data_IF_094406665519
#
_entry.id   IF_094406665519
#
_cell.length_a   1.000
_cell.length_b   1.000
_cell.length_c   1.000
_cell.angle_alpha   90.00
_cell.angle_beta   90.00
_cell.angle_gamma   90.00
#
_symmetry.space_group_name_H-M   'P 1'
#
loop_
_entity.id
_entity.type
_entity.pdbx_description
1 polymer ?
#
# COMPACT_ATOMS: atom_id res chain seq x y z
N UNK A 1 -19.56 -5.72 -8.90
CA UNK A 1 -20.21 -4.22 -8.94
C UNK A 1 -20.87 -3.48 -9.95
N UNK A 2 -22.43 -2.57 -9.38
CA UNK A 2 -22.49 -1.87 -11.08
C UNK A 2 -22.18 -0.50 -10.81
N UNK A 3 -22.65 0.57 -11.34
CA UNK A 3 -21.97 1.98 -11.71
C UNK A 3 -22.39 2.69 -10.41
N UNK A 4 -23.45 2.53 -9.73
CA UNK A 4 -23.68 3.29 -8.74
C UNK A 4 -23.14 2.89 -7.18
N UNK A 5 -23.05 1.43 -7.12
CA UNK A 5 -21.91 0.63 -6.46
C UNK A 5 -20.42 1.10 -5.90
N UNK A 6 -20.17 1.18 -7.57
CA UNK A 6 -18.49 1.98 -7.70
C UNK A 6 -18.08 3.48 -7.04
N UNK A 7 -19.68 4.08 -7.30
CA UNK A 7 -19.37 5.58 -7.30
C UNK A 7 -19.63 5.70 -6.14
N UNK A 8 -20.36 4.50 -5.13
CA UNK A 8 -20.22 4.94 -3.76
C UNK A 8 -19.24 4.37 -3.25
N UNK A 9 -18.10 3.12 -3.42
CA UNK A 9 -17.37 3.00 -2.70
C UNK A 9 -16.29 3.83 -2.81
N UNK A 10 -15.78 4.51 -4.04
CA UNK A 10 -15.50 5.74 -4.20
C UNK A 10 -15.38 6.70 -3.28
N UNK A 11 -16.39 7.20 -3.43
CA UNK A 11 -17.64 7.89 -2.57
C UNK A 11 -16.76 7.93 -1.40
N UNK A 12 -16.92 6.68 -0.36
CA UNK A 12 -17.20 6.59 1.19
C UNK A 12 -15.25 6.19 1.35
N UNK A 13 -14.47 6.14 0.39
CA UNK A 13 -13.48 5.82 1.10
C UNK A 13 -12.58 6.35 1.65
N UNK A 14 -11.74 5.71 2.73
CA UNK A 14 -11.22 7.04 3.49
C UNK A 14 -9.71 7.01 3.14
N UNK A 15 -9.46 8.38 3.30
CA UNK A 15 -7.84 8.84 3.32
C UNK A 15 -6.69 7.93 3.60
N UNK A 16 -5.87 7.08 2.99
CA UNK A 16 -4.94 5.75 3.47
C UNK A 16 -4.05 5.94 3.01
N UNK A 17 -2.68 6.21 3.21
CA UNK A 17 -1.42 6.03 2.93
C UNK A 17 -0.60 5.06 3.23
N UNK A 18 -0.61 3.70 2.68
CA UNK A 18 -0.30 2.27 2.65
C UNK A 18 1.19 2.30 2.54
N UNK A 19 2.05 2.05 3.31
CA UNK A 19 3.30 1.89 2.72
C UNK A 19 3.86 0.76 3.59
N UNK A 20 5.33 0.42 3.10
CA UNK A 20 5.69 -0.93 3.55
C UNK A 20 7.36 -0.28 4.16
N UNK A 21 7.79 -0.54 5.15
CA UNK A 21 8.38 -0.43 6.32
C UNK A 21 9.55 -1.20 6.03
N UNK A 22 10.79 -1.35 6.15
CA UNK A 22 11.99 -1.84 6.43
C UNK A 22 12.08 -1.47 7.45
N UNK A 23 12.44 -2.27 8.95
CA UNK A 23 12.78 -1.20 9.99
C UNK A 23 13.73 -2.45 10.82
N UNK A 24 15.43 -1.35 10.98
CA UNK A 24 15.93 -2.45 12.24
C UNK A 24 15.87 -1.70 13.31
N UNK A 25 15.31 -2.80 14.75
CA UNK A 25 15.28 -2.12 16.01
C UNK A 25 16.13 -2.41 16.96
N UNK A 26 16.61 -1.96 17.79
CA UNK A 26 17.49 -2.24 18.96
C UNK A 26 16.76 -2.89 20.49
N UNK A 27 15.50 -2.45 20.46
CA UNK A 27 14.25 -3.48 21.68
C UNK A 27 13.48 -3.81 20.80
N UNK A 28 12.59 -4.07 21.54
CA UNK A 28 10.92 -4.62 20.66
C UNK A 28 10.20 -3.60 20.78
N UNK A 29 9.48 -3.29 19.57
CA UNK A 29 8.44 -2.13 19.11
C UNK A 29 7.57 -3.11 18.71
N UNK A 30 6.00 -2.52 19.58
CA UNK A 30 5.29 -2.79 18.88
C UNK A 30 4.27 -2.06 18.22
N UNK A 31 4.29 -2.51 16.76
CA UNK A 31 4.01 -1.83 15.71
C UNK A 31 2.13 -2.06 15.31
N UNK A 32 1.57 -2.00 16.41
CA UNK A 32 0.07 -1.77 16.61
C UNK A 32 -0.50 -2.91 15.74
N UNK A 33 -1.85 -2.54 14.93
CA UNK A 33 -2.15 -3.08 13.80
C UNK A 33 -2.01 -3.31 12.44
N UNK A 34 -0.57 -3.13 11.93
CA UNK A 34 0.37 -3.09 10.91
C UNK A 34 0.42 -4.57 10.31
N UNK A 35 1.06 -5.08 9.45
CA UNK A 35 1.10 -6.76 9.26
C UNK A 35 2.88 -6.84 9.61
N UNK A 36 3.25 -7.30 10.74
CA UNK A 36 4.78 -7.29 10.78
C UNK A 36 4.95 -8.55 10.35
N UNK A 37 6.68 -8.79 9.24
CA UNK A 37 7.11 -9.38 9.35
C UNK A 37 8.69 -9.54 9.65
N UNK A 38 8.97 -10.70 9.83
CA UNK A 38 10.38 -10.90 10.30
C UNK A 38 10.64 -11.54 11.63
N UNK A 39 11.95 -11.42 12.40
CA UNK A 39 12.27 -11.93 13.94
C UNK A 39 13.49 -10.88 14.26
N UNK A 40 13.94 -11.05 15.74
CA UNK A 40 14.81 -10.55 15.78
C UNK A 40 14.67 -8.65 16.10
N UNK A 41 15.51 -8.52 15.43
CA UNK A 41 15.40 -7.01 15.37
C UNK A 41 15.94 -5.76 14.10
N UNK A 42 15.21 -7.29 12.68
CA UNK A 42 15.00 -6.65 11.36
C UNK A 42 13.41 -7.18 10.80
N UNK A 43 12.25 -6.07 11.02
CA UNK A 43 11.51 -6.15 10.61
C UNK A 43 10.91 -5.57 9.32
N UNK A 44 9.77 -6.34 8.51
CA UNK A 44 8.88 -5.70 7.36
C UNK A 44 8.12 -5.48 7.76
N UNK A 45 7.44 -4.07 7.55
CA UNK A 45 6.03 -3.56 8.47
C UNK A 45 5.32 -2.95 6.90
N UNK A 46 3.84 -3.87 6.78
CA UNK A 46 2.84 -3.13 6.31
C UNK A 46 2.06 -2.51 6.72
N UNK A 47 1.70 -1.31 6.82
CA UNK A 47 0.31 -0.66 7.51
C UNK A 47 0.17 0.85 6.64
N UNK A 48 -0.40 1.32 7.47
CA UNK A 48 -0.90 2.82 7.29
C UNK A 48 0.26 3.86 7.57
N UNK A 49 0.44 4.87 6.95
CA UNK A 49 1.82 5.67 7.67
C UNK A 49 1.21 6.66 8.86
N UNK A 50 -0.25 7.14 8.74
CA UNK A 50 -0.63 7.55 10.12
C UNK A 50 -0.41 7.28 11.27
N UNK A 51 -0.39 5.54 11.38
CA UNK A 51 -0.21 4.83 12.30
C UNK A 51 1.53 4.76 12.43
N UNK A 52 2.00 4.18 11.53
CA UNK A 52 3.49 3.85 11.38
C UNK A 52 4.04 4.91 11.64
N UNK A 53 3.86 5.84 10.94
CA UNK A 53 4.68 7.58 11.64
C UNK A 53 4.77 7.86 12.85
N UNK A 54 3.77 7.85 13.20
CA UNK A 54 3.38 7.84 14.90
C UNK A 54 4.40 7.13 15.90
N UNK A 55 4.12 5.88 15.54
CA UNK A 55 4.84 4.53 16.06
C UNK A 55 6.62 4.84 15.95
N UNK A 56 6.95 5.06 14.63
CA UNK A 56 8.64 4.96 14.73
C UNK A 56 8.99 6.49 15.38
N UNK A 57 7.94 7.78 15.35
CA UNK A 57 8.95 8.91 15.90
C UNK A 57 8.10 8.95 17.79
N UNK A 58 7.43 7.87 18.40
CA UNK A 58 7.26 7.37 19.57
C UNK A 58 8.59 6.44 20.16
N UNK A 59 9.01 5.53 19.27
CA UNK A 59 10.29 4.74 19.41
C UNK A 59 11.62 4.82 19.41
N UNK A 60 11.37 6.36 19.09
CA UNK A 60 13.04 6.44 18.13
C UNK A 60 14.30 6.29 19.32
N UNK A 61 14.30 6.22 20.00
CA UNK A 61 15.41 5.07 20.75
C UNK A 61 15.16 3.92 20.70
N UNK A 62 14.27 3.07 20.18
CA UNK A 62 14.22 1.82 20.32
C UNK A 62 15.29 1.04 18.61
N UNK A 63 14.78 2.39 17.46
CA UNK A 63 15.06 1.97 16.18
C UNK A 63 16.14 2.54 15.54
N UNK A 64 17.45 1.15 14.80
CA UNK A 64 18.63 1.82 14.69
C UNK A 64 18.51 2.44 13.48
N UNK A 65 17.05 1.87 12.24
CA UNK A 65 17.26 2.63 10.75
C UNK A 65 16.00 2.16 10.45
N UNK A 66 15.79 3.13 9.43
CA UNK A 66 14.14 2.26 8.61
C UNK A 66 14.64 2.90 7.28
N UNK A 67 13.84 2.41 6.19
CA UNK A 67 13.30 2.70 4.57
C UNK A 67 12.30 2.81 4.86
N UNK A 68 10.91 3.48 4.18
CA UNK A 68 9.80 3.59 3.69
C UNK A 68 9.49 3.73 2.16
N UNK A 69 8.71 2.58 2.26
CA UNK A 69 8.30 2.82 0.08
C UNK A 69 6.73 2.99 0.20
N UNK A 70 6.04 3.72 -0.80
CA UNK A 70 4.68 3.80 -0.78
C UNK A 70 4.12 3.43 -1.97
N UNK A 71 3.15 3.08 -2.57
CA UNK A 71 2.75 2.67 -4.07
C UNK A 71 2.66 4.13 -4.51
N UNK A 72 2.68 5.09 -4.15
CA UNK A 72 2.33 6.48 -4.52
C UNK A 72 0.68 6.66 -3.97
N UNK A 73 0.18 5.97 -3.57
CA UNK A 73 -1.49 5.96 -3.32
C UNK A 73 -1.66 6.72 -1.94
N UNK A 74 -2.55 7.71 -1.68
CA UNK A 74 -3.03 8.45 -0.46
C UNK A 74 -4.65 8.14 -0.23
N UNK A 75 -5.00 7.00 -0.53
CA UNK A 75 -6.07 6.58 -1.05
C UNK A 75 -6.88 4.94 -0.05
N UNK A 76 -7.76 4.76 0.18
CA UNK A 76 -8.14 3.69 1.04
C UNK A 76 -8.53 2.87 -0.43
N UNK A 77 -8.81 3.39 -1.49
CA UNK A 77 -9.02 2.79 -2.70
C UNK A 77 -7.89 1.90 -2.91
N UNK A 78 -7.74 0.39 -3.28
CA UNK A 78 -6.66 -0.22 -3.97
C UNK A 78 -6.62 -0.13 -5.38
N UNK A 79 -5.29 -0.89 -6.00
CA UNK A 79 -4.76 -0.67 -7.21
C UNK A 79 -5.45 -1.90 -8.07
N UNK A 80 -5.44 -2.36 -8.81
CA UNK A 80 -5.82 -3.41 -9.32
C UNK A 80 -4.70 -4.14 -9.76
N UNK A 81 -4.93 -5.78 -9.04
CA UNK A 81 -3.79 -6.47 -8.87
C UNK A 81 -3.43 -6.98 -10.70
N UNK A 82 -2.36 -6.48 -10.93
CA UNK A 82 -1.88 -6.94 -12.29
C UNK A 82 -1.47 -8.52 -12.67
N UNK A 83 -0.98 -9.10 -11.58
CA UNK A 83 -0.89 -10.42 -11.54
C UNK A 83 -1.38 -11.27 -12.71
N UNK A 84 -2.42 -11.52 -12.29
CA UNK A 84 -3.53 -12.28 -13.58
C UNK A 84 -4.36 -11.63 -14.75
N UNK A 85 -3.81 -10.72 -14.81
CA UNK A 85 -4.20 -9.56 -16.29
C UNK A 85 -3.39 -10.25 -17.13
N UNK A 86 -4.39 -10.57 -18.48
CA UNK A 86 -3.63 -11.10 -19.51
C UNK A 86 -3.84 -9.86 -20.47
N UNK A 87 -3.04 -8.62 -20.38
CA UNK A 87 -3.04 -7.76 -21.27
C UNK A 87 -1.72 -6.77 -21.17
N UNK A 88 -1.28 -5.98 -22.11
CA UNK A 88 -0.18 -5.34 -21.70
C UNK A 88 -0.43 -4.01 -21.19
N UNK A 89 0.08 -3.95 -19.85
CA UNK A 89 -0.24 -2.66 -19.65
C UNK A 89 0.93 -2.18 -19.06
N UNK A 90 1.28 -0.86 -19.45
CA UNK A 90 2.50 0.26 -19.44
C UNK A 90 2.84 0.90 -18.24
N UNK A 91 3.99 0.91 -18.14
CA UNK A 91 4.26 1.51 -16.88
C UNK A 91 3.52 3.38 -17.02
N UNK A 92 3.38 4.00 -16.06
CA UNK A 92 2.67 4.94 -15.44
C UNK A 92 0.91 5.19 -16.08
N UNK A 93 0.29 3.62 -16.14
CA UNK A 93 -0.90 3.95 -16.46
C UNK A 93 -1.49 3.23 -15.10
N UNK A 94 -2.35 4.11 -14.57
CA UNK A 94 -2.58 3.49 -12.95
C UNK A 94 -4.41 3.17 -12.96
N UNK A 95 -4.62 2.32 -12.40
CA UNK A 95 -5.60 1.30 -12.57
C UNK A 95 -6.21 1.09 -11.55
N UNK A 96 -7.35 1.55 -10.97
CA UNK A 96 -8.30 1.00 -9.49
C UNK A 96 -8.47 -0.20 -9.46
N UNK A 97 -8.72 -0.89 -8.54
CA UNK A 97 -9.33 -2.35 -8.50
C UNK A 97 -11.20 -2.17 -8.99
N UNK A 98 -11.04 -3.33 -9.17
CA UNK A 98 -12.39 -3.36 -9.74
C UNK A 98 -12.70 -2.86 -11.17
N UNK A 99 -11.66 -2.66 -11.69
CA UNK A 99 -11.80 -2.29 -13.47
C UNK A 99 -11.73 -3.84 -13.86
N UNK A 100 -12.06 -3.91 -14.86
CA UNK A 100 -12.33 -5.58 -15.55
C UNK A 100 -10.87 -5.00 -17.28
N UNK A 101 -10.10 -5.78 -17.60
CA UNK A 101 -9.37 -5.38 -18.26
C UNK A 101 -9.38 -6.57 -19.64
N UNK A 102 -10.17 -6.64 -21.24
CA UNK A 102 -10.19 -7.19 -21.47
C UNK A 102 -9.03 -8.43 -21.90
N UNK A 103 -9.31 -9.59 -22.75
CA UNK A 103 -7.93 -10.61 -22.75
C UNK A 103 -7.32 -9.64 -24.32
N UNK A 104 -5.99 -9.56 -24.25
CA UNK A 104 -5.32 -9.22 -25.10
C UNK A 104 -5.38 -7.17 -25.33
N UNK A 105 -5.88 -6.79 -24.66
CA UNK A 105 -5.95 -5.52 -24.75
C UNK A 105 -4.62 -4.36 -24.36
N UNK A 106 -4.68 -3.25 -24.50
CA UNK A 106 -3.29 -2.74 -24.46
C UNK A 106 -3.53 -1.04 -23.35
N UNK A 107 -3.53 -1.48 -22.98
CA UNK A 107 -3.11 0.34 -21.85
C UNK A 107 -2.16 0.68 -21.62
N UNK A 108 -2.36 1.75 -22.36
CA UNK A 108 -0.67 2.95 -22.75
C UNK A 108 -0.18 3.52 -21.47
N UNK A 109 0.73 4.47 -21.11
CA UNK A 109 1.65 5.01 -20.65
C UNK A 109 0.69 6.22 -20.08
N UNK A 110 0.04 6.50 -18.89
CA UNK A 110 -0.71 8.27 -18.90
C UNK A 110 -2.15 7.35 -18.70
N UNK A 111 -2.72 6.41 -19.00
CA UNK A 111 -3.84 5.89 -18.24
C UNK A 111 -4.37 5.95 -17.29
#
# INVERSE_FOLDING_TARGET
MNAQEIIDYIANSEKKTPVKLYVNTTAPVDFGAAKVFGAGNSFTVFGDWAQLGLILEANRDKIADYVVENDRRNSGVPLLDLKGVQARIEPGAVIREKVEIGLGAVIMMGA
#
